data_IF_273939631866
#
_entry.id   IF_273939631866
#
_cell.length_a   1.000
_cell.length_b   1.000
_cell.length_c   1.000
_cell.angle_alpha   90.00
_cell.angle_beta   90.00
_cell.angle_gamma   90.00
#
_symmetry.space_group_name_H-M   'P 1'
#
loop_
_entity.id
_entity.type
_entity.pdbx_description
1 polymer ?
#
# COMPACT_ATOMS: atom_id res chain seq x y z
N UNK A 1 -22.53 -12.08 6.07
CA UNK A 1 -21.49 -11.70 4.19
C UNK A 1 -20.17 -11.85 5.11
N UNK A 2 -19.11 -12.41 4.59
CA UNK A 2 -17.99 -12.34 5.07
C UNK A 2 -17.36 -11.17 3.36
N UNK A 3 -17.57 -9.79 3.89
CA UNK A 3 -17.12 -8.83 3.28
C UNK A 3 -15.92 -8.47 2.53
N UNK A 4 -15.43 -9.21 1.59
CA UNK A 4 -13.97 -9.07 0.98
C UNK A 4 -12.94 -7.88 1.80
N UNK A 5 -12.10 -8.26 2.19
CA UNK A 5 -11.13 -6.92 3.01
C UNK A 5 -10.42 -6.65 2.02
N UNK A 6 -10.75 -5.11 1.99
CA UNK A 6 -10.02 -3.94 1.29
C UNK A 6 -8.45 -4.20 1.39
N UNK A 7 -7.64 -4.40 0.11
CA UNK A 7 -6.28 -4.41 -0.43
C UNK A 7 -5.79 -2.84 0.19
N UNK A 8 -4.41 -2.91 0.20
CA UNK A 8 -3.69 -1.54 0.49
C UNK A 8 -3.83 -0.76 0.01
N UNK A 9 -3.54 -1.20 -1.20
CA UNK A 9 -4.00 -0.30 -2.63
C UNK A 9 -5.40 0.49 -2.78
N UNK A 10 -6.70 -0.46 -2.22
CA UNK A 10 -7.85 0.21 -2.12
C UNK A 10 -8.07 1.28 -0.99
N UNK A 11 -7.60 1.25 0.37
CA UNK A 11 -7.25 1.54 1.05
C UNK A 11 -6.68 2.98 1.45
N UNK A 12 -5.53 3.43 0.21
CA UNK A 12 -5.06 4.39 -0.19
C UNK A 12 -5.57 5.02 -1.32
N UNK A 13 -6.06 4.39 -1.87
CA UNK A 13 -7.40 5.27 -3.11
C UNK A 13 -7.82 5.67 -2.46
N UNK A 14 -8.73 5.35 -1.93
CA UNK A 14 -9.66 5.83 -0.56
C UNK A 14 -9.64 7.07 -0.02
N UNK A 15 -8.94 7.20 0.70
CA UNK A 15 -7.89 8.31 1.91
C UNK A 15 -7.70 9.43 0.62
N UNK A 16 -7.17 8.65 -0.57
CA UNK A 16 -6.97 10.04 -1.67
C UNK A 16 -8.06 10.65 -2.37
N UNK A 17 -9.15 10.33 -2.01
CA UNK A 17 -10.24 10.88 -2.79
C UNK A 17 -10.81 12.25 -1.34
N UNK A 18 -10.15 11.80 -0.25
CA UNK A 18 -10.71 13.24 0.47
C UNK A 18 -9.47 14.28 0.67
N UNK A 19 -8.38 14.04 -0.01
CA UNK A 19 -7.71 14.82 -0.42
C UNK A 19 -7.61 16.07 -1.51
N UNK A 20 -8.30 15.11 -2.63
CA UNK A 20 -8.90 15.83 -3.60
C UNK A 20 -10.21 16.30 -3.36
N UNK A 21 -10.43 16.81 -2.04
CA UNK A 21 -11.77 17.94 -2.06
C UNK A 21 -13.15 17.27 -1.66
N UNK A 22 -13.41 15.80 -1.83
CA UNK A 22 -14.61 15.37 -1.11
C UNK A 22 -14.07 15.05 0.19
N UNK A 23 -15.37 15.45 0.92
CA UNK A 23 -15.83 15.21 2.47
C UNK A 23 -15.20 13.77 2.99
N UNK A 24 -14.73 13.48 4.28
CA UNK A 24 -14.56 12.32 4.43
C UNK A 24 -16.16 11.70 4.84
N UNK A 25 -16.99 12.23 5.22
CA UNK A 25 -18.15 11.34 5.07
C UNK A 25 -18.72 11.05 4.12
N UNK A 26 -18.31 11.86 2.79
CA UNK A 26 -18.96 11.34 1.34
C UNK A 26 -17.97 9.80 1.24
N UNK A 27 -16.82 10.19 1.21
CA UNK A 27 -16.14 8.77 1.17
C UNK A 27 -16.53 7.48 1.68
N UNK A 28 -16.72 7.79 3.08
CA UNK A 28 -17.23 7.06 4.47
C UNK A 28 -18.80 6.29 3.63
N UNK A 29 -19.66 6.89 3.41
CA UNK A 29 -20.67 6.88 2.51
C UNK A 29 -20.76 5.54 1.27
N UNK A 30 -19.79 6.72 -0.02
CA UNK A 30 -19.67 5.86 -0.99
C UNK A 30 -19.10 4.75 -0.71
N UNK A 31 -17.96 4.16 0.03
CA UNK A 31 -17.20 3.46 0.36
C UNK A 31 -17.47 2.11 1.18
N UNK A 32 -18.76 2.64 1.57
CA UNK A 32 -19.49 1.37 3.02
C UNK A 32 -18.50 1.29 4.09
N UNK A 33 -17.88 2.37 4.58
CA UNK A 33 -17.00 2.35 5.61
C UNK A 33 -17.41 3.51 6.93
N UNK A 34 -17.27 2.75 8.02
CA UNK A 34 -17.18 3.81 9.08
C UNK A 34 -15.93 4.81 9.40
N UNK A 35 -16.11 6.00 9.30
CA UNK A 35 -15.25 7.19 9.81
C UNK A 35 -14.20 6.32 10.68
N UNK A 36 -14.17 6.14 11.42
CA UNK A 36 -12.81 4.86 12.41
C UNK A 36 -12.24 4.19 11.71
N UNK A 37 -12.92 3.70 10.56
CA UNK A 37 -12.34 3.39 9.12
C UNK A 37 -11.24 3.37 8.80
N UNK A 38 -11.64 4.65 8.70
CA UNK A 38 -10.94 5.60 7.74
C UNK A 38 -10.39 6.34 8.15
N UNK A 39 -10.33 6.75 9.53
CA UNK A 39 -9.29 7.32 10.63
C UNK A 39 -8.10 6.12 10.58
N UNK A 40 -8.29 5.26 11.30
CA UNK A 40 -7.07 4.19 10.92
C UNK A 40 -6.64 4.02 10.23
N UNK A 41 -6.89 3.58 8.89
CA UNK A 41 -6.33 3.83 7.34
C UNK A 41 -5.63 5.16 7.48
N UNK A 42 -6.17 6.06 7.79
CA UNK A 42 -5.42 7.54 7.31
C UNK A 42 -3.64 7.62 8.39
N UNK A 43 -4.25 6.67 9.37
CA UNK A 43 -3.12 6.44 10.60
C UNK A 43 -1.95 5.61 10.47
N UNK A 44 -2.41 4.62 9.50
CA UNK A 44 -1.36 3.79 8.86
C UNK A 44 -0.89 4.06 7.81
N UNK A 45 -1.67 4.56 6.68
CA UNK A 45 -1.27 5.11 5.17
C UNK A 45 -1.48 6.35 5.07
N UNK A 46 -1.97 7.17 5.93
CA UNK A 46 -1.96 9.08 5.22
C UNK A 46 -1.08 9.48 4.88
N UNK A 47 0.38 8.99 5.58
CA UNK A 47 1.56 9.04 5.29
C UNK A 47 2.25 8.74 3.69
N UNK A 48 1.54 7.96 3.71
CA UNK A 48 1.84 7.20 2.28
C UNK A 48 1.43 7.42 0.55
N UNK A 49 2.12 8.13 -0.08
CA UNK A 49 1.65 8.66 -1.26
C UNK A 49 1.59 7.23 -2.27
N UNK A 50 0.10 6.82 -2.74
CA UNK A 50 0.20 6.00 -3.83
C UNK A 50 1.68 5.64 -4.15
N UNK A 51 2.06 6.29 -4.90
CA UNK A 51 3.32 6.38 -5.52
C UNK A 51 4.64 5.91 -4.85
N UNK A 52 3.95 6.23 -3.62
CA UNK A 52 5.46 6.21 -2.40
C UNK A 52 5.12 4.27 -2.18
N UNK A 53 4.20 3.86 -2.12
CA UNK A 53 3.93 2.73 -1.76
C UNK A 53 3.71 1.89 -2.71
N UNK A 54 3.66 2.31 -4.13
CA UNK A 54 4.00 1.28 -5.67
C UNK A 54 5.52 0.88 -5.50
N UNK A 55 5.99 2.88 -5.71
CA UNK A 55 7.78 2.82 -5.42
C UNK A 55 8.66 2.00 -4.18
N UNK A 56 7.89 1.68 -3.19
CA UNK A 56 8.17 0.52 -2.01
C UNK A 56 8.27 -0.67 -2.47
N UNK A 57 7.10 -1.01 -3.09
CA UNK A 57 6.89 -2.15 -3.83
C UNK A 57 8.07 -2.88 -4.45
N UNK A 58 8.09 -1.78 -5.97
CA UNK A 58 9.27 -2.19 -6.97
C UNK A 58 10.37 -2.42 -5.85
N UNK A 59 10.82 -1.64 -5.15
CA UNK A 59 12.23 -2.09 -4.82
C UNK A 59 12.15 -2.70 -3.95
N UNK A 60 11.30 -3.23 -2.91
CA UNK A 60 11.48 -4.62 -2.25
C UNK A 60 11.56 -6.08 -3.15
N UNK A 61 11.10 -5.96 -4.21
CA UNK A 61 10.90 -7.07 -5.53
C UNK A 61 12.72 -6.78 -6.35
N UNK A 62 13.15 -5.59 -6.45
CA UNK A 62 14.20 -5.64 -6.67
C UNK A 62 15.78 -6.02 -5.72
N UNK A 63 15.09 -5.43 -4.52
CA UNK A 63 16.12 -5.96 -3.41
C UNK A 63 16.32 -7.27 -3.60
N UNK A 64 15.01 -8.43 -3.53
CA UNK A 64 14.95 -9.36 -3.56
C UNK A 64 15.55 -10.03 -4.66
N UNK A 65 15.31 -10.08 -5.62
CA UNK A 65 16.40 -10.05 -7.11
C UNK A 65 18.00 -10.21 -6.78
N UNK A 66 18.02 -8.98 -6.31
CA UNK A 66 19.52 -8.60 -6.41
C UNK A 66 20.06 -9.33 -5.57
N UNK A 67 19.62 -9.87 -4.17
CA UNK A 67 20.30 -10.24 -3.40
C UNK A 67 20.38 -11.93 -3.82
N UNK A 68 19.33 -12.46 -4.66
CA UNK A 68 19.38 -13.97 -5.45
C UNK A 68 20.40 -13.43 -6.15
N UNK A 69 20.55 -13.13 -6.82
CA UNK A 69 21.66 -12.96 -7.99
C UNK A 69 22.97 -12.70 -7.04
N UNK A 70 23.10 -11.79 -6.01
CA UNK A 70 24.33 -11.93 -5.04
C UNK A 70 24.59 -13.45 -4.98
N UNK A 71 24.04 -13.77 -4.58
CA UNK A 71 24.14 -15.45 -3.76
C UNK A 71 24.32 -16.39 -4.67
N UNK A 72 24.08 -16.22 -5.94
CA UNK A 72 24.31 -16.97 -7.27
C UNK A 72 25.52 -17.05 -7.64
N UNK A 73 26.26 -15.57 -7.32
CA UNK A 73 27.59 -15.24 -7.93
C UNK A 73 28.81 -15.61 -6.43
N UNK A 74 28.17 -15.39 -5.51
CA UNK A 74 28.97 -15.75 -4.22
C UNK A 74 29.15 -17.43 -4.30
N UNK A 75 28.11 -18.38 -4.85
CA UNK A 75 28.18 -19.43 -5.27
C UNK A 75 29.08 -19.91 -6.35
N UNK A 76 29.05 -18.95 -7.59
CA UNK A 76 30.11 -19.73 -8.41
C UNK A 76 31.22 -19.02 -8.65
N UNK A 77 31.75 -18.27 -7.38
CA UNK A 77 33.10 -17.62 -7.16
C UNK A 77 33.95 -18.66 -6.25
N UNK A 78 32.91 -19.57 -5.80
CA UNK A 78 33.04 -20.14 -4.38
C UNK A 78 34.01 -21.98 -5.09
N UNK A 79 34.12 -21.84 -6.54
CA UNK A 79 34.59 -22.73 -7.01
C UNK A 79 36.22 -22.35 -7.24
#
# INVERSE_FOLDING_TARGET
MKGKRPTTEQKIRILREADGGKSIVEVCQEHHISEVTYHRWKRQFGQLDVNEAKRMKELERENAELKKMLADSLLKNRV
#
